data_IF_180554918731
#
_entry.id   IF_180554918731
#
_cell.length_a   1.000
_cell.length_b   1.000
_cell.length_c   1.000
_cell.angle_alpha   90.00
_cell.angle_beta   90.00
_cell.angle_gamma   90.00
#
_symmetry.space_group_name_H-M   'P 1'
#
loop_
_entity.id
_entity.type
_entity.pdbx_description
1 polymer ?
#
# COMPACT_ATOMS: atom_id res chain seq x y z
N UNK A 1 17.20 23.15 -30.44
CA UNK A 1 16.99 22.22 -29.94
C UNK A 1 15.01 22.06 -29.44
N UNK A 2 14.71 23.67 -28.88
CA UNK A 2 13.48 23.96 -27.97
C UNK A 2 12.67 24.02 -29.10
N UNK A 3 12.68 23.92 -30.20
CA UNK A 3 11.35 23.97 -30.68
C UNK A 3 10.21 22.65 -31.32
N UNK A 4 11.27 21.16 -30.82
CA UNK A 4 10.87 19.88 -30.47
C UNK A 4 9.84 20.30 -29.45
N UNK A 5 10.36 20.55 -28.36
CA UNK A 5 9.52 20.84 -27.27
C UNK A 5 7.87 21.38 -27.74
N UNK A 6 8.08 22.65 -28.04
CA UNK A 6 6.35 23.38 -28.51
C UNK A 6 5.70 22.80 -29.09
N UNK A 7 5.94 21.97 -30.35
CA UNK A 7 5.06 20.87 -31.24
C UNK A 7 4.00 20.24 -30.63
N UNK A 8 4.74 19.69 -29.15
CA UNK A 8 4.25 18.59 -28.32
C UNK A 8 3.01 18.95 -27.61
N UNK A 9 3.01 20.53 -27.45
CA UNK A 9 2.27 20.86 -26.45
C UNK A 9 0.68 21.23 -27.31
N UNK A 10 0.87 21.16 -28.40
CA UNK A 10 -0.47 21.55 -28.99
C UNK A 10 -1.17 19.90 -29.16
N UNK A 11 -1.07 19.17 -28.86
CA UNK A 11 -1.62 17.70 -29.03
C UNK A 11 -2.47 17.69 -27.90
N UNK A 12 -2.34 18.40 -26.67
CA UNK A 12 -2.56 18.25 -25.07
C UNK A 12 -4.04 18.83 -25.45
N UNK A 13 -3.84 19.78 -25.99
CA UNK A 13 -5.30 20.88 -25.66
C UNK A 13 -6.68 20.62 -26.20
N UNK A 14 -6.37 19.50 -26.57
CA UNK A 14 -7.70 19.45 -27.70
C UNK A 14 -8.13 17.64 -27.35
N UNK A 15 -8.83 17.39 -26.25
CA UNK A 15 -9.78 16.53 -25.82
C UNK A 15 -10.98 16.96 -24.57
N UNK A 16 -12.20 16.65 -25.09
CA UNK A 16 -13.49 16.62 -24.63
C UNK A 16 -14.16 15.78 -24.33
N UNK A 17 -14.49 15.58 -23.25
CA UNK A 17 -15.40 15.18 -21.97
C UNK A 17 -16.36 13.39 -22.81
N UNK A 18 -15.40 12.49 -22.70
CA UNK A 18 -16.32 11.14 -22.85
C UNK A 18 -15.00 10.11 -21.64
N UNK A 19 -16.02 8.67 -21.17
CA UNK A 19 -15.16 8.03 -20.52
C UNK A 19 -13.90 7.35 -21.32
N UNK A 20 -13.89 7.34 -22.55
CA UNK A 20 -13.47 6.39 -23.53
C UNK A 20 -12.27 7.40 -24.24
N UNK A 21 -12.30 8.57 -24.25
CA UNK A 21 -11.74 10.13 -24.44
C UNK A 21 -11.08 10.61 -23.10
N UNK A 22 -11.04 10.16 -22.06
CA UNK A 22 -10.64 10.41 -20.82
C UNK A 22 -9.11 9.26 -20.87
N UNK A 23 -9.48 8.26 -21.00
CA UNK A 23 -8.85 6.83 -20.77
C UNK A 23 -7.05 6.89 -21.99
N UNK A 24 -7.98 7.36 -23.63
CA UNK A 24 -6.98 7.58 -24.30
C UNK A 24 -5.92 8.79 -23.86
N UNK A 25 -6.50 9.71 -22.83
CA UNK A 25 -5.62 11.41 -22.95
C UNK A 25 -4.65 10.62 -21.92
N UNK A 26 -4.92 9.74 -20.79
CA UNK A 26 -4.38 9.22 -19.70
C UNK A 26 -3.05 8.50 -20.05
N UNK A 27 -3.68 7.65 -21.33
CA UNK A 27 -2.67 6.68 -21.98
C UNK A 27 -1.57 7.58 -22.63
N UNK A 28 -2.35 8.46 -23.14
CA UNK A 28 -1.09 9.31 -24.26
C UNK A 28 -0.08 10.13 -23.10
N UNK A 29 -0.43 10.65 -22.15
CA UNK A 29 0.25 11.52 -20.94
C UNK A 29 1.11 10.98 -20.43
N UNK A 30 0.75 9.36 -20.34
CA UNK A 30 2.03 8.22 -19.67
C UNK A 30 2.39 8.10 -20.37
N UNK A 31 2.63 7.61 -21.39
CA UNK A 31 3.75 7.64 -22.67
C UNK A 31 4.69 8.60 -22.80
N UNK A 32 3.94 10.00 -22.94
CA UNK A 32 4.74 11.06 -23.10
C UNK A 32 5.89 11.09 -21.86
N UNK A 33 4.97 10.84 -20.50
CA UNK A 33 5.42 11.24 -19.27
C UNK A 33 7.04 9.85 -19.47
N UNK A 34 6.69 8.75 -19.54
CA UNK A 34 7.86 7.59 -19.92
C UNK A 34 8.54 8.12 -20.91
N UNK A 35 8.67 8.68 -22.29
CA UNK A 35 9.44 8.95 -22.79
C UNK A 35 10.18 9.72 -22.00
N UNK A 36 9.92 10.74 -21.36
CA UNK A 36 10.63 12.29 -20.98
C UNK A 36 11.71 11.65 -19.44
N UNK A 37 11.00 10.41 -19.28
CA UNK A 37 11.58 9.94 -17.97
C UNK A 37 13.10 8.71 -18.36
N UNK A 38 12.61 8.39 -19.58
CA UNK A 38 13.85 7.65 -20.14
C UNK A 38 15.03 8.89 -20.88
N UNK A 39 14.93 9.77 -20.79
CA UNK A 39 16.23 10.54 -21.67
C UNK A 39 17.15 10.55 -20.29
N UNK A 40 18.34 10.40 -21.18
CA UNK A 40 19.62 10.16 -20.51
C UNK A 40 19.90 11.80 -20.32
N UNK A 41 19.28 12.33 -20.37
CA UNK A 41 19.48 14.34 -19.47
C UNK A 41 18.67 14.58 -18.49
N UNK A 42 17.80 13.41 -18.37
CA UNK A 42 16.66 13.70 -17.05
C UNK A 42 17.80 13.93 -15.79
N UNK A 43 16.97 15.41 -14.95
CA UNK A 43 17.36 15.76 -13.31
C UNK A 43 16.26 15.06 -12.87
N UNK A 44 16.63 14.55 -11.58
CA UNK A 44 14.82 14.27 -10.57
C UNK A 44 14.27 15.45 -10.57
N UNK A 45 13.47 15.54 -10.85
CA UNK A 45 12.42 16.72 -10.51
C UNK A 45 11.14 16.09 -9.08
N UNK A 46 10.67 17.15 -8.39
CA UNK A 46 9.89 17.66 -7.59
C UNK A 46 8.46 17.37 -8.40
N UNK A 47 7.34 17.23 -8.00
CA UNK A 47 6.04 16.75 -8.36
C UNK A 47 5.69 18.09 -9.24
N UNK A 48 5.85 19.68 -8.55
CA UNK A 48 5.62 20.57 -8.77
C UNK A 48 5.91 21.48 -10.00
N UNK A 49 7.36 20.62 -10.26
CA UNK A 49 7.99 20.88 -10.80
C UNK A 49 7.79 20.51 -12.64
N UNK A 50 7.57 18.88 -12.13
CA UNK A 50 7.24 18.24 -13.48
C UNK A 50 5.96 18.30 -13.64
N UNK A 51 4.86 19.27 -12.33
CA UNK A 51 3.53 19.46 -13.33
C UNK A 51 3.51 20.80 -13.74
N UNK A 52 4.35 21.89 -13.59
CA UNK A 52 4.86 22.96 -14.21
C UNK A 52 5.44 22.79 -15.47
N UNK A 53 6.60 22.00 -15.66
CA UNK A 53 6.65 21.86 -17.01
C UNK A 53 5.84 20.95 -17.98
N UNK A 54 5.11 20.15 -17.64
CA UNK A 54 3.69 19.77 -18.61
C UNK A 54 2.77 20.64 -18.87
N UNK A 55 2.78 21.79 -18.05
CA UNK A 55 1.84 22.83 -17.86
C UNK A 55 0.08 21.87 -17.77
N UNK A 56 0.45 21.34 -16.08
CA UNK A 56 -0.73 20.07 -15.81
C UNK A 56 -1.73 21.56 -15.18
N UNK A 57 -2.91 21.66 -15.53
CA UNK A 57 -3.95 22.58 -14.74
C UNK A 57 -4.10 21.36 -13.60
N UNK A 58 -4.17 22.67 -12.03
CA UNK A 58 -4.37 22.03 -10.91
C UNK A 58 -5.60 21.66 -10.96
N UNK A 59 -6.54 21.32 -11.68
CA UNK A 59 -7.57 20.59 -11.48
C UNK A 59 -7.60 18.67 -12.01
N UNK A 60 -5.90 18.92 -12.73
CA UNK A 60 -5.61 17.65 -13.42
C UNK A 60 -4.55 17.23 -12.30
N UNK A 61 -4.15 17.66 -11.88
CA UNK A 61 -2.79 17.10 -10.67
C UNK A 61 -3.08 16.03 -10.00
N UNK A 62 -4.43 15.21 -10.08
CA UNK A 62 -4.75 14.08 -9.10
C UNK A 62 -4.71 12.94 -10.49
N UNK A 63 -4.49 13.34 -11.52
CA UNK A 63 -4.43 12.30 -12.46
C UNK A 63 -2.79 12.47 -12.90
N UNK A 64 -2.18 13.55 -12.92
CA UNK A 64 -1.00 13.17 -13.35
C UNK A 64 -0.25 12.51 -12.20
N UNK A 65 -0.84 12.68 -10.54
CA UNK A 65 -0.05 11.75 -9.75
C UNK A 65 -0.53 10.32 -9.73
N UNK A 66 -2.14 9.80 -10.58
CA UNK A 66 -2.15 8.59 -10.44
C UNK A 66 -1.27 7.97 -11.26
N UNK A 67 -0.84 8.47 -12.77
CA UNK A 67 0.02 7.88 -13.56
C UNK A 67 1.34 7.78 -13.32
N UNK A 68 1.97 8.93 -12.51
CA UNK A 68 2.98 8.70 -11.41
C UNK A 68 3.72 7.54 -10.44
N UNK A 69 2.55 7.45 -9.80
CA UNK A 69 2.29 6.25 -9.10
C UNK A 69 2.46 4.66 -9.73
N UNK A 70 1.67 4.93 -10.52
CA UNK A 70 1.41 3.35 -12.01
C UNK A 70 3.10 3.33 -12.51
N UNK A 71 3.65 4.57 -12.97
CA UNK A 71 5.36 4.29 -13.12
C UNK A 71 5.85 3.48 -12.17
N UNK A 72 5.82 4.32 -10.82
CA UNK A 72 7.06 3.41 -9.82
C UNK A 72 6.30 2.52 -9.52
N UNK A 73 5.03 1.81 -9.46
CA UNK A 73 4.48 0.56 -9.33
C UNK A 73 5.57 -0.55 -10.17
N UNK A 74 5.42 0.49 -11.28
CA UNK A 74 6.14 -0.73 -12.82
C UNK A 74 7.90 -0.71 -12.25
N UNK A 75 8.16 0.17 -11.30
CA UNK A 75 9.40 0.28 -11.33
C UNK A 75 10.17 1.11 -12.15
N UNK A 76 9.44 1.74 -13.19
CA UNK A 76 10.21 2.74 -14.09
C UNK A 76 10.75 4.04 -13.36
N UNK A 77 10.48 4.45 -12.62
CA UNK A 77 10.40 5.85 -11.88
C UNK A 77 10.45 5.12 -10.69
N UNK A 78 11.09 6.21 -9.29
CA UNK A 78 11.38 6.23 -7.87
C UNK A 78 11.16 7.40 -7.40
N UNK A 79 10.55 7.88 -6.60
CA UNK A 79 10.54 9.12 -5.16
C UNK A 79 11.39 8.93 -4.70
N UNK A 80 12.97 9.48 -4.53
CA UNK A 80 13.47 9.73 -4.04
C UNK A 80 13.60 10.06 -2.48
N UNK A 81 14.28 9.96 -1.21
CA UNK A 81 14.58 10.66 0.09
C UNK A 81 13.57 12.09 0.06
N UNK A 82 14.16 12.70 -0.88
CA UNK A 82 13.79 14.56 -1.56
C UNK A 82 12.81 14.94 -1.47
N UNK A 83 11.96 13.54 -2.09
CA UNK A 83 10.67 13.84 -2.92
C UNK A 83 10.25 14.04 -4.14
N UNK A 84 11.87 13.94 -4.38
CA UNK A 84 11.98 13.84 -6.46
C UNK A 84 11.50 12.75 -7.02
N UNK A 85 11.24 12.62 -8.03
CA UNK A 85 10.94 11.91 -8.86
C UNK A 85 12.23 11.57 -9.43
N UNK A 86 12.85 9.85 -9.84
CA UNK A 86 14.10 9.68 -10.67
C UNK A 86 14.38 8.38 -10.95
N UNK A 87 15.12 8.73 -12.13
CA UNK A 87 15.31 6.35 -12.77
C UNK A 87 15.44 6.29 -11.23
N UNK A 88 14.84 5.00 -11.67
CA UNK A 88 15.87 3.69 -10.76
C UNK A 88 16.98 3.57 -10.96
N UNK A 89 18.14 3.80 -9.81
CA UNK A 89 19.17 3.48 -10.00
C UNK A 89 19.44 1.67 -10.49
N UNK A 90 20.38 1.46 -11.06
CA UNK A 90 20.18 -0.13 -10.92
C UNK A 90 20.14 -0.95 -9.41
N UNK A 91 20.64 0.12 -8.71
CA UNK A 91 20.50 -0.88 -7.52
C UNK A 91 19.29 -1.14 -6.90
N UNK A 92 17.96 0.10 -7.04
CA UNK A 92 16.91 0.16 -6.29
C UNK A 92 15.70 -0.32 -7.23
N UNK A 93 15.26 -1.41 -6.54
CA UNK A 93 14.06 -2.31 -7.11
C UNK A 93 12.52 -2.29 -6.23
N UNK A 94 12.04 -2.36 -6.63
CA UNK A 94 10.42 -2.38 -6.34
C UNK A 94 9.80 -3.25 -6.64
N UNK A 95 9.23 -3.79 -5.63
CA UNK A 95 8.34 -5.47 -4.94
C UNK A 95 7.20 -5.10 -4.17
N UNK A 96 6.75 -6.23 -3.70
CA UNK A 96 5.94 -6.76 -3.07
C UNK A 96 6.52 -7.60 -1.73
N UNK A 97 6.54 -6.77 -1.12
CA UNK A 97 7.22 -7.04 0.44
C UNK A 97 6.57 -8.43 1.20
N UNK A 98 7.60 -9.65 1.44
CA UNK A 98 7.04 -10.82 1.95
C UNK A 98 7.47 -11.05 3.17
N UNK A 99 6.75 -10.63 4.25
CA UNK A 99 7.22 -11.04 5.84
C UNK A 99 6.84 -12.74 6.04
N UNK A 100 8.42 -12.88 6.86
CA UNK A 100 8.12 -14.47 7.33
C UNK A 100 7.96 -14.81 8.67
N UNK A 101 7.38 -13.58 9.18
CA UNK A 101 7.40 -13.74 10.88
C UNK A 101 8.45 -13.86 11.61
N UNK A 102 9.53 -14.12 10.99
CA UNK A 102 11.10 -14.49 11.83
C UNK A 102 11.54 -13.06 11.59
N UNK A 103 11.35 -12.21 11.35
CA UNK A 103 12.00 -10.76 11.47
C UNK A 103 12.63 -9.97 9.39
N UNK A 104 12.85 -11.48 9.07
CA UNK A 104 13.37 -11.05 7.77
C UNK A 104 12.40 -11.33 6.59
N UNK A 105 12.78 -10.59 5.68
CA UNK A 105 11.43 -11.00 4.58
C UNK A 105 12.08 -11.12 3.11
N UNK A 106 11.15 -11.25 2.38
CA UNK A 106 11.71 -11.24 0.43
C UNK A 106 10.94 -10.13 0.05
N UNK A 107 11.62 -9.77 -1.27
CA UNK A 107 11.03 -8.88 -2.10
C UNK A 107 10.24 -9.67 -2.87
N UNK A 108 9.36 -9.71 -3.97
CA UNK A 108 9.06 -10.52 -5.04
C UNK A 108 9.30 -9.19 -6.23
N UNK A 109 9.62 -9.40 -6.92
CA UNK A 109 9.92 -8.72 -8.23
C UNK A 109 9.15 -8.75 -8.93
N UNK A 110 8.92 -10.23 -9.73
CA UNK A 110 7.95 -10.56 -10.61
C UNK A 110 7.96 -12.10 -10.76
N UNK A 111 7.33 -12.55 -11.96
CA UNK A 111 7.30 -13.86 -12.35
C UNK A 111 8.52 -14.40 -12.99
N UNK A 112 9.09 -15.20 -12.15
CA UNK A 112 10.34 -16.24 -12.58
C UNK A 112 11.89 -15.49 -12.23
N UNK A 113 11.47 -14.10 -11.41
CA UNK A 113 12.76 -13.71 -11.14
C UNK A 113 12.87 -14.21 -9.72
N UNK A 114 14.62 -13.98 -9.32
CA UNK A 114 15.00 -14.32 -8.04
C UNK A 114 14.64 -13.03 -6.58
N UNK A 115 13.47 -13.99 -5.75
CA UNK A 115 13.41 -12.99 -4.31
C UNK A 115 14.86 -12.43 -3.99
N UNK A 116 14.47 -11.05 -3.55
CA UNK A 116 15.30 -10.13 -3.00
C UNK A 116 15.41 -10.80 -1.56
N UNK A 117 16.31 -11.31 -0.91
CA UNK A 117 16.56 -11.16 0.76
C UNK A 117 17.02 -10.25 1.51
N UNK A 118 15.89 -9.85 2.41
CA UNK A 118 15.77 -8.39 3.12
C UNK A 118 15.87 -9.08 4.78
N UNK A 119 17.10 -8.72 5.24
CA UNK A 119 17.45 -9.14 6.79
C UNK A 119 16.55 -8.98 7.25
N UNK A 120 16.36 -8.75 8.84
CA UNK A 120 15.86 -8.44 9.69
C UNK A 120 16.01 -6.63 10.24
N UNK A 121 17.33 -6.64 10.01
CA UNK A 121 17.80 -5.01 10.24
C UNK A 121 17.32 -4.00 9.30
N UNK A 122 17.07 -4.49 8.15
CA UNK A 122 17.24 -3.71 6.96
C UNK A 122 15.29 -3.52 6.60
N UNK A 123 14.95 -4.15 7.37
CA UNK A 123 12.87 -4.22 6.52
C UNK A 123 12.22 -2.97 7.06
N UNK A 124 12.79 -2.17 8.32
CA UNK A 124 12.05 -1.12 8.17
C UNK A 124 11.18 -1.11 8.79
N UNK A 125 9.74 -0.50 8.50
CA UNK A 125 8.62 -0.66 9.31
C UNK A 125 7.65 -1.09 7.87
N UNK A 126 8.08 -2.07 7.07
CA UNK A 126 7.13 -2.84 6.13
C UNK A 126 6.58 -3.60 6.71
N UNK A 127 5.27 -3.96 6.40
CA UNK A 127 4.38 -5.03 6.62
C UNK A 127 4.13 -6.01 5.63
N UNK A 128 3.90 -7.16 5.90
CA UNK A 128 3.47 -7.88 4.61
C UNK A 128 2.25 -7.74 3.40
N UNK A 129 2.91 -7.92 1.96
CA UNK A 129 1.87 -7.28 1.45
C UNK A 129 2.22 -5.88 0.87
N UNK A 130 3.18 -5.12 1.44
CA UNK A 130 3.38 -3.73 1.14
C UNK A 130 4.48 -3.63 -0.04
N UNK A 131 3.59 -2.57 -0.91
CA UNK A 131 4.63 -2.28 -2.12
C UNK A 131 6.06 -1.80 -1.63
N UNK A 132 6.75 -1.75 -1.60
CA UNK A 132 8.48 -1.03 -1.46
C UNK A 132 9.51 -0.79 -2.30
N UNK A 133 10.13 -0.16 -2.12
CA UNK A 133 11.45 0.29 -3.11
C UNK A 133 12.70 -0.19 -1.88
N UNK A 134 13.12 -1.13 -2.40
CA UNK A 134 14.28 -1.48 -1.81
C UNK A 134 15.87 -1.39 -2.54
N UNK A 135 16.63 -1.02 -1.84
CA UNK A 135 17.69 -0.72 -2.15
C UNK A 135 18.88 -2.12 -2.01
N UNK A 136 19.41 -2.06 -2.90
CA UNK A 136 20.15 -3.75 -3.29
C UNK A 136 21.53 -3.28 -2.60
N UNK A 137 21.76 -4.15 -1.61
CA UNK A 137 23.22 -3.89 -1.22
C UNK A 137 24.74 -4.86 -1.62
N UNK A 138 25.52 -3.90 -2.02
CA UNK A 138 26.89 -4.41 -2.56
C UNK A 138 27.50 -5.57 -2.33
N UNK A 139 26.89 -5.83 -1.14
CA UNK A 139 27.79 -7.53 -0.19
C UNK A 139 27.06 -8.16 -0.22
N UNK A 140 26.53 -8.99 -0.73
CA UNK A 140 25.42 -10.26 -0.24
C UNK A 140 26.03 -11.26 0.61
N UNK A 141 26.07 -11.80 2.01
CA UNK A 141 26.05 -12.30 2.55
C UNK A 141 25.93 -14.28 2.12
N UNK A 142 25.47 -14.17 1.20
CA UNK A 142 24.99 -15.45 0.50
C UNK A 142 25.14 -15.81 -0.95
N UNK A 143 24.21 -16.53 -1.53
CA UNK A 143 24.46 -17.25 -3.39
C UNK A 143 22.87 -15.53 -3.98
N UNK A 144 21.87 -15.50 -2.57
CA UNK A 144 21.03 -14.32 -3.47
C UNK A 144 20.98 -12.94 -3.04
N UNK A 145 20.85 -12.30 -3.78
CA UNK A 145 20.58 -10.78 -3.67
C UNK A 145 20.18 -10.54 -2.23
N UNK A 146 20.95 -9.20 -1.77
CA UNK A 146 20.42 -8.74 -0.60
C UNK A 146 20.14 -7.31 -0.33
N UNK A 147 19.04 -6.94 -0.24
CA UNK A 147 18.48 -5.36 0.01
C UNK A 147 18.16 -4.92 1.21
N UNK A 148 17.83 -3.33 1.19
CA UNK A 148 17.24 -2.91 2.19
C UNK A 148 16.26 -1.75 1.77
N UNK A 149 14.96 -2.01 2.63
CA UNK A 149 13.90 -0.98 2.22
C UNK A 149 14.19 0.48 2.68
N UNK A 150 13.83 0.97 1.73
CA UNK A 150 14.31 2.87 1.42
C UNK A 150 12.98 3.61 1.36
N UNK A 151 11.83 2.52 1.05
CA UNK A 151 10.85 3.54 0.84
C UNK A 151 9.84 2.28 1.06
N UNK A 152 8.52 2.89 1.41
CA UNK A 152 6.99 2.36 1.17
C UNK A 152 6.21 2.68 -0.20
N UNK A 153 5.65 2.12 -0.73
CA UNK A 153 5.46 2.98 -1.88
C UNK A 153 3.83 2.42 -1.68
N UNK A 154 3.13 1.71 -1.11
CA UNK A 154 1.90 1.46 -1.10
C UNK A 154 1.69 0.65 0.25
N UNK A 155 0.66 0.61 1.19
CA UNK A 155 0.55 -0.05 2.17
C UNK A 155 -0.71 -1.38 2.00
N UNK A 156 -0.27 -2.28 2.38
CA UNK A 156 -1.18 -3.55 2.07
C UNK A 156 -2.45 -3.64 3.15
N UNK A 157 -1.55 -3.48 4.18
CA UNK A 157 -2.30 -3.39 5.53
C UNK A 157 -2.58 -2.37 6.44
N UNK A 158 -3.96 -2.07 6.46
CA UNK A 158 -4.51 -0.69 7.30
C UNK A 158 -5.33 -1.22 8.04
N UNK A 159 -5.98 -2.45 8.54
CA UNK A 159 -6.23 -2.99 9.63
C UNK A 159 -5.77 -4.39 10.09
N UNK A 160 -5.96 -4.59 11.52
CA UNK A 160 -5.34 -5.27 11.92
C UNK A 160 -6.39 -6.28 13.63
N UNK A 161 -6.09 -7.46 12.96
CA UNK A 161 -7.33 -8.14 14.15
C UNK A 161 -6.21 -8.81 14.54
N UNK A 162 -6.59 -8.77 15.93
CA UNK A 162 -5.74 -9.51 17.01
C UNK A 162 -6.50 -9.44 18.66
N UNK A 163 -5.99 -10.28 19.81
CA UNK A 163 -5.69 -10.01 20.86
C UNK A 163 -6.00 -8.55 21.77
N UNK A 164 -7.09 -7.58 22.43
CA UNK A 164 -6.41 -6.75 23.16
C UNK A 164 -5.33 -7.35 24.82
N UNK A 165 -4.69 -6.63 24.58
CA UNK A 165 -3.87 -6.48 26.07
C UNK A 165 -3.76 -5.39 26.79
N UNK A 166 -4.39 -5.29 27.77
CA UNK A 166 -4.77 -4.02 28.84
C UNK A 166 -3.49 -4.13 29.98
N UNK A 167 -3.21 -2.55 29.80
CA UNK A 167 -1.88 -2.09 30.83
C UNK A 167 -2.29 -0.71 31.76
N UNK A 168 -3.01 -0.36 32.20
CA UNK A 168 -2.61 0.58 33.39
C UNK A 168 -2.83 1.75 32.60
N UNK A 169 -2.27 2.59 31.73
CA UNK A 169 -2.71 3.85 30.46
C UNK A 169 -2.19 3.53 29.24
N UNK A 170 -2.60 2.19 28.46
CA UNK A 170 -2.33 2.11 27.49
C UNK A 170 -2.73 0.91 27.35
N UNK A 171 -2.95 0.25 25.82
CA UNK A 171 -3.20 -1.39 25.71
C UNK A 171 -1.91 -1.46 24.09
N UNK A 172 -2.28 -2.63 23.85
CA UNK A 172 -1.48 -3.53 22.82
C UNK A 172 -2.43 -4.27 22.02
N UNK A 173 -2.91 -4.51 21.02
CA UNK A 173 -3.29 -5.37 19.91
C UNK A 173 -2.27 -6.08 19.60
N UNK A 174 -2.53 -7.63 20.48
CA UNK A 174 -1.42 -8.83 19.61
C UNK A 174 -2.34 -9.31 18.16
N UNK A 175 -1.34 -9.25 17.08
CA UNK A 175 -1.86 -9.27 15.82
C UNK A 175 -2.04 -10.86 15.79
N UNK A 176 -3.27 -11.45 15.43
CA UNK A 176 -3.27 -12.79 14.67
C UNK A 176 -2.57 -13.33 14.00
N UNK A 177 -2.32 -12.36 12.63
CA UNK A 177 -0.89 -12.44 11.92
C UNK A 177 0.36 -12.59 12.33
N UNK A 178 0.83 -13.86 12.42
CA UNK A 178 2.13 -14.37 12.85
C UNK A 178 3.27 -13.69 11.69
N UNK A 179 2.43 -13.11 10.79
CA UNK A 179 3.58 -12.11 9.99
C UNK A 179 4.01 -10.45 9.79
N UNK A 180 2.60 -10.37 10.88
CA UNK A 180 3.02 -9.05 11.70
C UNK A 180 4.02 -8.96 12.64
N UNK A 181 5.36 -8.71 12.85
CA UNK A 181 5.87 -8.91 13.84
C UNK A 181 6.30 -7.73 14.84
N UNK A 182 5.09 -6.98 15.04
CA UNK A 182 4.99 -6.34 16.16
C UNK A 182 3.99 -5.84 16.40
N UNK A 183 3.59 -5.58 17.58
CA UNK A 183 2.03 -5.50 18.61
C UNK A 183 1.48 -3.97 18.05
N UNK A 184 0.27 -3.89 18.36
CA UNK A 184 0.11 -2.01 17.53
C UNK A 184 -0.15 -1.78 19.31
N UNK A 185 0.42 -0.52 19.42
CA UNK A 185 0.44 0.30 20.56
C UNK A 185 -1.02 0.95 20.56
N UNK A 186 -1.92 1.28 21.33
CA UNK A 186 -2.97 1.29 21.69
C UNK A 186 -3.24 2.82 22.68
N UNK A 187 -3.06 3.94 22.36
CA UNK A 187 -3.16 4.84 23.48
C UNK A 187 -4.66 4.77 24.25
N UNK A 188 -4.16 5.48 25.65
CA UNK A 188 -5.01 5.49 26.56
C UNK A 188 -6.58 6.14 26.42
N UNK A 189 -6.87 7.01 24.97
CA UNK A 189 -8.10 7.14 24.62
C UNK A 189 -8.84 6.11 23.61
N UNK A 190 -8.14 4.70 23.03
CA UNK A 190 -8.34 4.14 22.46
C UNK A 190 -9.06 2.96 23.02
N UNK A 191 -8.52 2.66 24.54
CA UNK A 191 -8.91 1.72 25.24
C UNK A 191 -10.10 1.73 26.34
N UNK A 192 -10.93 2.71 26.51
CA UNK A 192 -11.34 2.67 27.50
C UNK A 192 -12.48 2.07 28.17
N UNK A 193 -12.68 1.85 26.68
CA UNK A 193 -14.11 0.48 27.18
C UNK A 193 -14.12 -0.84 26.88
N UNK A 194 -12.21 -1.35 26.25
CA UNK A 194 -12.63 -2.60 25.82
C UNK A 194 -11.59 -3.56 26.90
N UNK A 195 -12.60 -4.55 27.35
CA UNK A 195 -11.85 -5.71 28.12
C UNK A 195 -10.47 -6.33 28.02
N UNK A 196 -9.58 -6.24 28.56
CA UNK A 196 -8.57 -7.38 28.03
C UNK A 196 -8.64 -8.62 28.02
N UNK A 197 -8.16 -9.59 26.70
CA UNK A 197 -8.34 -10.49 25.95
C UNK A 197 -9.37 -10.73 25.09
N UNK A 198 -10.24 -9.40 24.54
CA UNK A 198 -10.95 -9.20 23.71
C UNK A 198 -10.56 -9.56 22.56
N UNK A 199 -11.11 -9.73 21.06
CA UNK A 199 -10.66 -9.94 19.97
C UNK A 199 -11.37 -8.49 19.28
N UNK A 200 -10.06 -7.76 18.84
CA UNK A 200 -10.62 -6.59 18.45
C UNK A 200 -10.48 -6.29 17.27
N UNK A 201 -10.63 -5.86 16.18
CA UNK A 201 -10.09 -4.86 14.81
C UNK A 201 -9.46 -3.53 14.89
N UNK A 202 -8.05 -3.15 14.72
CA UNK A 202 -7.48 -1.90 14.89
C UNK A 202 -7.09 -1.74 13.89
N UNK A 203 -7.28 -0.18 13.67
CA UNK A 203 -7.23 0.69 12.24
C UNK A 203 -5.68 1.20 12.54
N UNK A 204 -4.50 0.87 11.79
CA UNK A 204 -3.59 1.89 11.66
C UNK A 204 -3.42 3.20 11.47
N UNK A 205 -3.02 3.82 12.69
CA UNK A 205 -3.05 5.34 12.57
C UNK A 205 -1.75 6.10 12.11
N UNK A 206 -0.56 4.86 12.54
CA UNK A 206 0.89 5.26 12.64
C UNK A 206 1.79 4.09 12.38
N UNK A 207 2.53 3.77 11.94
CA UNK A 207 3.84 1.95 11.13
C UNK A 207 4.37 2.40 11.69
N UNK A 208 4.81 3.26 12.99
CA UNK A 208 6.26 3.74 13.21
C UNK A 208 7.30 3.48 12.64
N UNK A 209 8.28 3.10 13.92
CA UNK A 209 9.57 2.95 12.88
C UNK A 209 10.34 2.16 13.56
N UNK A 210 11.98 2.02 13.70
CA UNK A 210 13.02 1.05 13.83
C UNK A 210 12.73 1.20 15.20
N UNK A 211 12.21 2.32 16.19
CA UNK A 211 12.30 2.26 17.77
C UNK A 211 11.16 2.23 18.09
N UNK A 212 9.95 2.59 17.28
CA UNK A 212 8.82 3.01 18.09
C UNK A 212 7.91 1.96 17.02
N UNK A 213 6.94 1.24 18.15
CA UNK A 213 5.76 0.47 17.71
C UNK A 213 4.83 1.18 17.26
N UNK A 214 4.19 0.53 16.26
CA UNK A 214 2.78 1.03 15.24
C UNK A 214 2.03 1.43 16.21
N UNK A 215 1.24 2.23 15.69
CA UNK A 215 0.24 2.82 16.57
C UNK A 215 -1.15 2.64 16.19
N UNK A 216 -2.34 2.41 16.45
CA UNK A 216 -3.62 2.38 16.08
C UNK A 216 -4.78 2.92 17.03
N UNK A 217 -5.89 2.93 16.65
CA UNK A 217 -7.35 2.63 17.71
C UNK A 217 -8.34 1.69 17.08
N UNK A 218 -8.81 0.94 18.12
CA UNK A 218 -9.87 0.09 18.13
C UNK A 218 -10.65 0.44 17.69
N UNK A 219 -11.20 -0.49 16.26
CA UNK A 219 -12.75 0.07 15.50
C UNK A 219 -13.80 -0.52 15.73
N UNK A 220 -13.48 -1.67 15.94
CA UNK A 220 -14.72 -2.82 16.63
C UNK A 220 -13.90 -3.79 17.65
N UNK A 221 -14.79 -4.58 18.35
CA UNK A 221 -14.35 -4.98 19.86
C UNK A 221 -15.57 -6.84 18.78
N UNK A 222 -14.89 -7.53 18.58
CA UNK A 222 -15.05 -8.91 18.23
C UNK A 222 -15.90 -9.94 19.31
N UNK A 223 -15.36 -9.28 20.30
CA UNK A 223 -15.80 -10.61 21.96
C UNK A 223 -14.78 -10.86 22.28
N UNK A 224 -15.01 -12.06 23.60
CA UNK A 224 -14.25 -12.51 24.04
C UNK A 224 -13.39 -13.67 23.55
N UNK A 225 -12.02 -13.55 23.40
CA UNK A 225 -11.66 -14.76 22.65
C UNK A 225 -11.85 -16.89 23.04
N UNK A 226 -12.45 -16.81 24.47
CA UNK A 226 -13.56 -18.09 24.58
C UNK A 226 -14.60 -18.25 23.85
N UNK A 227 -15.40 -16.48 23.52
CA UNK A 227 -16.40 -16.62 23.11
C UNK A 227 -16.96 -17.67 21.70
N UNK A 228 -18.00 -18.50 21.59
CA UNK A 228 -18.15 -19.31 20.29
C UNK A 228 -18.59 -18.27 18.98
N UNK A 229 -18.05 -18.58 17.99
CA UNK A 229 -18.09 -17.92 17.05
C UNK A 229 -17.39 -16.60 16.69
N UNK A 230 -16.69 -16.23 17.98
CA UNK A 230 -15.39 -14.75 17.83
C UNK A 230 -14.28 -15.37 16.82
N UNK A 231 -13.84 -17.03 16.70
CA UNK A 231 -12.91 -16.97 16.21
C UNK A 231 -13.01 -16.92 14.87
N UNK A 232 -14.00 -17.69 14.21
CA UNK A 232 -14.57 -17.23 12.72
C UNK A 232 -14.84 -15.97 12.25
N UNK A 233 -15.67 -14.80 13.70
CA UNK A 233 -15.46 -13.90 13.09
C UNK A 233 -14.06 -13.17 12.69
N UNK A 234 -13.35 -13.32 13.92
CA UNK A 234 -11.88 -12.94 13.19
C UNK A 234 -11.47 -12.91 12.11
N UNK A 235 -11.57 -14.37 12.06
CA UNK A 235 -10.55 -14.87 10.76
C UNK A 235 -11.87 -13.90 9.15
N UNK A 236 -12.46 -14.01 9.57
CA UNK A 236 -13.50 -13.13 8.54
C UNK A 236 -13.26 -12.14 8.03
N UNK A 237 -13.35 -11.20 9.44
CA UNK A 237 -12.47 -10.00 9.65
C UNK A 237 -11.27 -9.31 8.85
N UNK A 238 -10.22 -10.74 9.31
CA UNK A 238 -9.05 -10.71 9.47
C UNK A 238 -8.87 -10.54 7.47
N UNK A 239 -9.29 -11.21 6.86
CA UNK A 239 -9.81 -11.32 5.16
C UNK A 239 -10.56 -10.38 4.60
N UNK A 240 -11.39 -9.44 5.32
CA UNK A 240 -12.16 -8.15 4.80
C UNK A 240 -13.75 -8.72 4.07
N UNK A 241 -13.93 -9.78 5.05
CA UNK A 241 -15.41 -10.27 4.71
C UNK A 241 -16.05 -9.61 5.75
N UNK A 242 -17.16 -9.39 4.88
CA UNK A 242 -18.65 -8.38 5.92
C UNK A 242 -19.14 -9.32 6.10
N UNK A 243 -20.04 -9.09 7.69
CA UNK A 243 -20.57 -9.99 7.90
C UNK A 243 -22.36 -10.32 7.34
N UNK A 244 -22.67 -8.98 6.95
CA UNK A 244 -23.88 -8.25 6.34
C UNK A 244 -23.53 -8.27 4.75
N UNK A 245 -24.53 -8.45 3.99
CA UNK A 245 -24.86 -8.99 2.22
C UNK A 245 -24.93 -7.56 1.88
N UNK A 246 -24.27 -6.52 0.97
CA UNK A 246 -24.71 -5.29 0.50
C UNK A 246 -26.21 -5.28 0.65
N UNK A 247 -27.26 -3.70 1.52
CA UNK A 247 -28.28 -3.39 1.22
C UNK A 247 -29.12 -3.81 -0.23
N UNK A 248 -28.33 -3.74 -1.14
CA UNK A 248 -29.28 -4.25 -2.81
C UNK A 248 -28.81 -5.50 -2.73
N UNK A 249 -28.20 -6.33 -2.35
CA UNK A 249 -28.73 -7.93 -2.37
C UNK A 249 -29.73 -8.40 -1.38
N UNK A 250 -29.92 -7.57 -0.18
CA UNK A 250 -30.80 -8.12 1.26
C UNK A 250 -31.97 -7.51 0.19
N UNK A 251 -32.25 -6.21 -0.55
CA UNK A 251 -33.43 -5.76 -0.86
C UNK A 251 -33.94 -6.88 -1.92
N UNK A 252 -32.67 -7.15 -3.37
CA UNK A 252 -33.13 -8.33 -3.97
C UNK A 252 -33.48 -9.70 -3.37
N UNK A 253 -33.11 -9.74 -2.33
CA UNK A 253 -33.65 -11.06 -1.62
C UNK A 253 -35.14 -11.18 -0.84
N UNK A 254 -35.57 -9.67 -0.57
CA UNK A 254 -36.88 -9.51 -0.14
C UNK A 254 -37.35 -9.34 -0.94
N UNK A 255 -37.22 -9.29 -2.53
CA UNK A 255 -38.41 -9.41 -3.41
C UNK A 255 -38.64 -11.13 -4.26
N UNK A 256 -37.52 -11.72 -3.68
CA UNK A 256 -37.70 -13.02 -4.10
C UNK A 256 -38.49 -13.82 -3.83
N UNK A 257 -38.98 -15.31 -4.32
CA UNK A 257 -40.20 -15.78 -3.47
C UNK A 257 -39.84 -16.69 -2.26
N UNK A 258 -40.67 -16.39 -1.32
CA UNK A 258 -40.07 -16.50 0.10
C UNK A 258 -40.21 -17.90 0.57
N UNK A 259 -40.60 -19.29 -1.06
CA UNK A 259 -40.40 -20.42 -0.67
C UNK A 259 -39.97 -21.47 -1.82
N UNK A 260 -39.30 -22.11 -1.45
CA UNK A 260 -38.39 -22.42 -2.28
C UNK A 260 -39.69 -23.65 -3.42
N UNK A 261 -40.08 -23.55 -4.49
CA UNK A 261 -40.85 -24.45 -5.20
C UNK A 261 -40.07 -25.91 -5.93
N UNK A 262 -40.21 -26.73 -5.49
CA UNK A 262 -39.79 -28.06 -5.71
C UNK A 262 -40.61 -28.20 -6.92
N UNK A 263 -39.96 -27.47 -8.33
CA UNK A 263 -40.29 -28.62 -9.35
C UNK A 263 -40.18 -30.50 -9.76
#
# INVERSE_FOLDING_TARGET
TLCNIFSFFEVIRRVGNTNKEYTKKMKERREVLEEFFARKDYIPMKFKDIASLFQVPKAERGDLQLILNDIIKEGKLIENGEGRYAKPDSDLVTGIFMSTGKGFAFLRTGEGEEDIFIPASEVSNAFDGDTVTVKLLAKSRGKSREGKVVKIVERAVTTVVGTFEKSKNFGFVVPDNTKLNSDIYIPKNGCKDVPKGYKVVAEITNYGDAKHSPEGKIIEILGSENEKGVDILSVAKAYGIEEEFPKAVLEEVKKGPSKVIRT
#
